data_IF_288491352338
#
_entry.id   IF_288491352338
#
_cell.length_a   1.000
_cell.length_b   1.000
_cell.length_c   1.000
_cell.angle_alpha   90.00
_cell.angle_beta   90.00
_cell.angle_gamma   90.00
#
_symmetry.space_group_name_H-M   'P 1'
#
loop_
_entity.id
_entity.type
_entity.pdbx_description
1 polymer ?
#
# COMPACT_ATOMS: atom_id res chain seq x y z
N UNK A 1 -2.78 -30.83 2.10
CA UNK A 1 -3.70 -30.10 1.66
C UNK A 1 -4.21 -29.42 3.00
N UNK A 2 -3.67 -28.33 3.84
CA UNK A 2 -4.20 -27.48 4.62
C UNK A 2 -3.92 -26.54 4.77
N UNK A 3 -5.03 -25.15 5.51
CA UNK A 3 -4.87 -23.79 5.29
C UNK A 3 -5.45 -23.34 4.25
N UNK A 4 -6.44 -22.79 3.72
CA UNK A 4 -6.39 -21.83 2.58
C UNK A 4 -7.85 -21.58 2.86
N UNK A 5 -8.08 -20.53 3.90
CA UNK A 5 -9.30 -19.96 4.75
C UNK A 5 -9.34 -18.59 5.84
N UNK A 6 -7.98 -18.02 5.61
CA UNK A 6 -8.01 -17.37 6.99
C UNK A 6 -6.88 -15.71 6.31
N UNK A 7 -7.08 -15.98 4.88
CA UNK A 7 -6.36 -14.64 4.37
C UNK A 7 -7.22 -13.90 3.21
N UNK A 8 -8.66 -14.01 3.09
CA UNK A 8 -9.15 -13.69 2.60
C UNK A 8 -10.44 -12.88 3.39
N UNK A 9 -10.52 -13.08 4.47
CA UNK A 9 -11.65 -12.71 5.21
C UNK A 9 -11.13 -11.23 6.04
N UNK A 10 -9.91 -11.15 6.67
CA UNK A 10 -9.05 -10.15 6.95
C UNK A 10 -8.51 -8.97 6.36
N UNK A 11 -8.57 -9.13 4.80
CA UNK A 11 -8.79 -8.37 4.19
C UNK A 11 -9.43 -7.05 3.25
N UNK A 12 -10.52 -7.82 3.06
CA UNK A 12 -11.60 -6.94 2.69
C UNK A 12 -12.22 -6.58 3.76
N UNK A 13 -12.09 -5.90 5.13
CA UNK A 13 -11.96 -5.20 5.87
C UNK A 13 -11.47 -3.98 6.50
N UNK A 14 -10.11 -4.32 5.88
CA UNK A 14 -9.18 -2.91 6.50
C UNK A 14 -8.40 -2.05 4.90
N UNK A 15 -9.13 -1.10 4.90
CA UNK A 15 -8.46 -0.02 3.54
C UNK A 15 -6.78 -0.34 3.26
N UNK A 16 -5.97 -0.78 4.52
CA UNK A 16 -4.77 -0.56 4.25
C UNK A 16 -3.89 -1.01 2.95
N UNK A 17 -4.73 -1.37 2.05
CA UNK A 17 -3.59 -1.70 0.32
C UNK A 17 -4.65 -0.75 -0.49
N UNK A 18 -3.71 -0.40 -1.57
CA UNK A 18 -4.53 0.23 -2.89
C UNK A 18 -3.52 -0.32 -4.09
N UNK A 19 -4.35 -0.84 -4.98
CA UNK A 19 -4.17 -1.75 -6.30
C UNK A 19 -4.16 -1.06 -7.76
N UNK A 20 -3.45 -1.21 -8.54
CA UNK A 20 -3.47 -0.91 -9.64
C UNK A 20 -3.10 -2.02 -10.92
N UNK A 21 -3.05 -1.79 -12.05
CA UNK A 21 -2.59 -2.44 -13.10
C UNK A 21 -1.03 -2.67 -12.89
N UNK A 22 -0.59 -1.75 -12.62
CA UNK A 22 0.85 -1.71 -12.72
C UNK A 22 1.56 -2.09 -10.89
N UNK A 23 0.80 -1.17 -10.05
CA UNK A 23 1.62 -1.52 -8.72
C UNK A 23 0.89 -1.73 -7.88
N UNK A 24 1.16 -2.18 -6.92
CA UNK A 24 -0.02 -3.15 -5.59
C UNK A 24 1.15 -1.90 -4.42
N UNK A 25 0.33 -1.33 -3.69
CA UNK A 25 0.88 -0.26 -1.92
C UNK A 25 0.18 -0.65 -1.20
N UNK A 26 0.61 -1.44 0.03
CA UNK A 26 0.10 -2.04 1.35
C UNK A 26 0.44 -0.69 2.32
N UNK A 27 0.22 -0.40 3.21
CA UNK A 27 0.29 0.56 4.23
C UNK A 27 0.31 0.09 5.52
N UNK A 28 1.47 -0.12 5.96
CA UNK A 28 1.06 -0.93 7.50
C UNK A 28 1.43 0.31 8.64
N UNK A 29 0.49 0.41 9.70
CA UNK A 29 0.74 1.75 10.47
C UNK A 29 1.90 1.57 11.04
N UNK A 30 1.96 0.48 12.13
CA UNK A 30 3.37 -0.04 13.21
C UNK A 30 4.42 -1.09 12.04
N UNK A 31 3.96 -0.66 11.12
CA UNK A 31 5.47 -1.40 10.48
C UNK A 31 6.32 -0.80 9.29
N UNK A 32 6.74 -1.78 8.19
CA UNK A 32 7.14 -1.06 6.49
C UNK A 32 6.00 -1.15 6.14
N UNK A 33 5.63 0.03 5.28
CA UNK A 33 5.22 0.18 4.08
C UNK A 33 5.62 -1.04 2.90
N UNK A 34 4.71 -1.69 1.95
CA UNK A 34 5.27 -2.32 0.39
C UNK A 34 4.39 -2.09 -0.34
N UNK A 35 5.83 -1.63 -1.45
CA UNK A 35 5.06 -1.37 -3.27
C UNK A 35 5.43 -2.42 -3.37
N UNK A 36 5.44 -2.88 -4.60
CA UNK A 36 5.03 -4.00 -5.37
C UNK A 36 5.00 -3.33 -6.92
N UNK A 37 6.11 -3.76 -7.89
CA UNK A 37 5.69 -3.11 -9.19
C UNK A 37 4.91 -4.84 -9.89
N UNK A 38 4.05 -4.70 -10.04
CA UNK A 38 3.47 -5.85 -10.86
C UNK A 38 3.42 -5.84 -12.42
N UNK A 39 4.11 -4.98 -13.14
CA UNK A 39 4.49 -5.05 -14.48
C UNK A 39 5.77 -6.42 -14.74
N UNK A 40 6.96 -5.54 -13.46
CA UNK A 40 8.18 -6.18 -13.54
C UNK A 40 8.22 -7.50 -12.76
N UNK A 41 7.57 -7.47 -11.43
CA UNK A 41 7.20 -8.43 -10.25
C UNK A 41 5.98 -8.70 -10.14
N UNK A 42 5.20 -9.50 -11.33
CA UNK A 42 3.81 -10.31 -10.66
C UNK A 42 3.92 -11.05 -9.71
N UNK A 43 4.64 -11.44 -9.41
CA UNK A 43 4.87 -12.64 -8.24
C UNK A 43 5.13 -11.90 -6.68
N UNK A 44 5.37 -10.59 -6.19
CA UNK A 44 5.51 -9.74 -5.51
C UNK A 44 6.81 -10.62 -4.52
N UNK A 45 8.03 -10.47 -5.67
CA UNK A 45 8.62 -11.18 -4.31
C UNK A 45 9.74 -10.11 -3.63
N UNK A 46 9.82 -8.65 -4.19
CA UNK A 46 10.54 -7.41 -4.41
C UNK A 46 9.32 -6.48 -3.71
N UNK A 47 10.09 -5.67 -2.05
CA UNK A 47 9.30 -5.12 -1.69
C UNK A 47 10.09 -3.51 -2.13
N UNK A 48 10.00 -3.38 -2.65
CA UNK A 48 10.26 -1.73 -3.01
C UNK A 48 10.16 -0.13 -2.26
N UNK A 49 9.41 -0.31 -1.38
CA UNK A 49 9.12 0.75 -0.75
C UNK A 49 10.12 1.73 -0.10
N UNK A 50 11.12 0.82 0.72
CA UNK A 50 12.37 1.15 1.55
C UNK A 50 13.50 1.99 -0.40
N UNK A 51 13.50 1.43 -1.21
CA UNK A 51 14.54 1.63 -2.25
C UNK A 51 14.09 3.45 -3.08
N UNK A 52 15.11 4.21 -3.36
CA UNK A 52 15.14 5.75 -3.60
C UNK A 52 14.55 5.40 -4.63
N UNK A 53 14.76 4.45 -5.83
CA UNK A 53 14.23 4.31 -7.07
C UNK A 53 12.94 4.41 -7.15
N UNK A 54 12.55 3.94 -6.55
CA UNK A 54 10.53 3.75 -6.40
C UNK A 54 9.97 4.76 -5.51
N UNK A 55 11.20 5.59 -5.23
CA UNK A 55 9.61 7.36 -4.61
C UNK A 55 8.83 7.59 -5.27
N UNK A 56 9.15 7.88 -6.12
CA UNK A 56 8.03 8.37 -6.95
C UNK A 56 6.61 7.78 -7.48
N UNK A 57 6.97 6.25 -7.69
CA UNK A 57 5.51 5.55 -7.86
C UNK A 57 5.53 5.29 -5.77
N UNK A 58 6.27 4.73 -5.43
CA UNK A 58 5.48 4.86 -3.69
C UNK A 58 4.51 5.89 -3.60
N UNK A 59 4.91 7.18 -3.90
CA UNK A 59 4.43 8.84 -3.76
C UNK A 59 3.29 8.62 -4.49
N UNK A 60 3.08 8.49 -5.71
CA UNK A 60 1.68 8.56 -6.42
C UNK A 60 1.09 7.10 -6.15
N UNK A 61 1.31 6.48 -5.68
CA UNK A 61 -0.04 5.37 -4.87
C UNK A 61 -0.37 5.99 -3.37
N UNK A 62 0.29 6.16 -2.79
CA UNK A 62 0.33 6.99 -1.51
C UNK A 62 -0.63 8.19 -1.89
N UNK A 63 -0.73 8.89 -2.52
CA UNK A 63 -1.27 10.24 -2.92
C UNK A 63 -2.71 9.55 -4.02
N UNK A 64 -2.48 8.88 -4.50
CA UNK A 64 -4.05 8.05 -4.66
C UNK A 64 -5.06 6.99 -3.60
N UNK A 65 -4.31 6.55 -2.93
CA UNK A 65 -4.54 5.72 -1.58
C UNK A 65 -5.31 6.60 -0.73
N UNK A 66 -4.73 7.99 -0.41
CA UNK A 66 -5.46 8.61 0.27
C UNK A 66 -6.33 9.52 -0.02
N UNK A 67 -6.67 9.61 -1.73
CA UNK A 67 -8.32 10.28 -2.07
C UNK A 67 -9.28 9.01 -2.12
N UNK A 68 -8.89 7.81 -2.23
CA UNK A 68 -9.67 6.64 -2.11
C UNK A 68 -10.13 7.13 -0.58
N UNK A 69 -9.24 7.27 0.21
CA UNK A 69 -9.54 7.08 1.86
C UNK A 69 -10.68 8.27 1.99
N UNK A 70 -10.26 9.61 1.88
CA UNK A 70 -11.05 10.21 2.16
C UNK A 70 -12.78 10.75 1.31
N UNK A 71 -12.69 9.90 0.01
CA UNK A 71 -14.06 9.75 -0.12
C UNK A 71 -14.75 8.56 0.59
N UNK A 72 -13.76 7.27 0.97
CA UNK A 72 -15.09 6.29 2.37
C UNK A 72 -14.99 6.90 3.33
N UNK A 73 -14.48 7.92 3.58
CA UNK A 73 -14.10 8.17 5.04
C UNK A 73 -13.46 6.98 6.17
N UNK A 74 -12.95 6.99 5.20
CA UNK A 74 -11.80 6.02 6.05
C UNK A 74 -10.79 6.33 7.17
N UNK A 75 -10.64 6.12 8.47
CA UNK A 75 -10.41 6.19 9.73
C UNK A 75 -8.15 5.96 9.72
N UNK A 76 -7.78 4.86 8.73
CA UNK A 76 -6.84 5.13 8.14
C UNK A 76 -6.00 6.47 7.66
N UNK A 77 -6.69 7.42 6.67
CA UNK A 77 -6.21 8.33 6.51
C UNK A 77 -5.38 9.36 7.09
N UNK A 78 -5.67 9.26 8.33
CA UNK A 78 -4.95 10.62 9.49
C UNK A 78 -3.67 9.56 9.34
N UNK A 79 -3.27 8.48 9.71
CA UNK A 79 -2.03 7.88 10.03
C UNK A 79 -0.96 7.38 8.42
N UNK A 80 -2.22 7.51 7.80
CA UNK A 80 -1.34 7.75 5.87
C UNK A 80 -0.94 8.98 5.65
N UNK A 81 -1.58 10.36 6.23
CA UNK A 81 -1.24 11.74 6.04
C UNK A 81 -0.11 11.62 6.47
N UNK A 82 0.40 11.20 7.97
CA UNK A 82 1.40 11.77 8.26
C UNK A 82 2.90 11.03 8.05
N UNK A 83 2.48 9.58 7.35
CA UNK A 83 3.46 8.97 6.75
C UNK A 83 3.88 9.80 5.59
N UNK A 84 2.72 10.43 4.62
CA UNK A 84 3.10 10.86 3.11
C UNK A 84 3.77 12.17 3.44
N UNK A 85 3.95 12.66 4.74
CA UNK A 85 5.14 14.25 4.96
C UNK A 85 6.27 13.18 4.93
N UNK A 86 6.45 12.69 5.99
CA UNK A 86 7.84 11.98 6.00
C UNK A 86 8.61 11.80 4.93
N UNK A 87 7.85 10.71 3.79
CA UNK A 87 8.43 10.24 2.33
C UNK A 87 8.50 11.95 1.44
N UNK A 88 7.80 12.85 1.78
CA UNK A 88 8.11 14.39 0.89
C UNK A 88 9.48 14.72 0.88
N UNK A 89 10.37 14.60 1.39
CA UNK A 89 11.80 14.76 1.30
C UNK A 89 12.77 14.55 0.60
#
# INVERSE_FOLDING_TARGET
>A
MYAVGWQKDLWERHGNYFRTREWKYVFVPYGRDELYDLINDPGECVNLAGHSESRPALRDMQDRMARRMEQTKDHALAPLNARRKLTAT
#
